data_IF_134531272082
#
_entry.id   IF_134531272082
#
_cell.length_a   1.000
_cell.length_b   1.000
_cell.length_c   1.000
_cell.angle_alpha   90.00
_cell.angle_beta   90.00
_cell.angle_gamma   90.00
#
_symmetry.space_group_name_H-M   'P 1'
#
loop_
_entity.id
_entity.type
_entity.pdbx_description
1 polymer ?
#
# COMPACT_ATOMS: atom_id res chain seq x y z
N UNK A 1 -3.79 -2.24 -13.09
CA UNK A 1 -2.37 -3.05 -12.91
C UNK A 1 -1.45 -2.50 -13.78
N UNK A 2 -2.06 -2.18 -15.01
CA UNK A 2 -1.13 -1.72 -16.40
C UNK A 2 -0.93 -0.24 -16.02
N UNK A 3 -1.82 0.74 -15.26
CA UNK A 3 -1.02 1.98 -14.64
C UNK A 3 0.05 1.88 -13.46
N UNK A 4 -0.12 0.30 -12.85
CA UNK A 4 1.00 0.36 -11.69
C UNK A 4 2.25 -0.02 -12.53
N UNK A 5 2.05 -0.90 -13.64
CA UNK A 5 3.09 -1.11 -14.55
C UNK A 5 3.39 -0.23 -14.90
N UNK A 6 2.70 1.03 -15.16
CA UNK A 6 3.52 2.49 -16.19
C UNK A 6 3.97 3.33 -14.71
N UNK A 7 3.68 3.16 -13.26
CA UNK A 7 4.52 3.67 -12.23
C UNK A 7 5.72 3.09 -12.17
N UNK A 8 5.72 2.07 -11.89
CA UNK A 8 7.25 1.48 -12.03
C UNK A 8 8.43 1.46 -13.06
N UNK A 9 7.88 1.69 -14.13
CA UNK A 9 8.92 1.53 -15.51
C UNK A 9 8.52 2.94 -15.91
N UNK A 10 7.97 3.58 -15.86
CA UNK A 10 7.92 5.34 -15.97
C UNK A 10 6.96 5.16 -17.53
N UNK A 11 6.26 6.37 -17.50
CA UNK A 11 5.60 6.91 -18.89
C UNK A 11 6.16 6.93 -20.36
N UNK A 12 5.96 5.83 -21.33
CA UNK A 12 6.62 6.30 -23.25
C UNK A 12 5.92 7.65 -23.21
N UNK A 13 6.35 8.58 -23.39
CA UNK A 13 5.65 9.20 -24.20
C UNK A 13 6.51 9.88 -25.58
N UNK A 14 6.40 9.67 -26.46
CA UNK A 14 6.78 9.26 -28.25
C UNK A 14 8.27 7.99 -27.67
N UNK A 15 9.74 8.85 -28.00
CA UNK A 15 10.38 8.20 -27.77
C UNK A 15 11.01 8.44 -26.45
N UNK A 16 10.53 9.42 -25.89
CA UNK A 16 10.87 9.28 -24.71
C UNK A 16 10.06 8.77 -23.33
N UNK A 17 11.15 8.45 -21.92
CA UNK A 17 10.27 7.75 -20.95
C UNK A 17 10.25 9.10 -19.96
N UNK A 18 9.01 9.48 -19.40
CA UNK A 18 8.80 10.41 -18.54
C UNK A 18 8.88 9.99 -17.39
N UNK A 19 9.21 9.77 -15.96
CA UNK A 19 9.25 8.92 -14.99
C UNK A 19 8.32 10.16 -14.59
N UNK A 20 6.89 9.03 -13.36
CA UNK A 20 6.16 10.31 -12.48
C UNK A 20 7.04 10.86 -11.52
N UNK A 21 6.46 12.16 -11.26
CA UNK A 21 7.06 12.40 -9.98
C UNK A 21 6.10 12.37 -8.54
N UNK A 22 6.58 11.61 -7.72
CA UNK A 22 5.97 11.23 -6.43
C UNK A 22 6.32 12.51 -5.57
N UNK A 23 5.95 12.82 -4.54
CA UNK A 23 5.16 13.77 -3.43
C UNK A 23 4.75 13.07 -1.91
N UNK A 24 5.74 12.71 -1.35
CA UNK A 24 5.19 12.31 0.37
C UNK A 24 4.57 13.47 0.53
N UNK A 25 3.19 12.45 1.51
CA UNK A 25 1.81 14.01 2.50
C UNK A 25 1.94 13.04 3.52
N UNK A 26 1.49 14.05 4.50
CA UNK A 26 1.57 13.62 5.96
C UNK A 26 0.88 12.37 6.21
N UNK A 27 1.11 11.62 6.87
CA UNK A 27 0.66 10.29 7.39
C UNK A 27 -0.26 10.55 7.93
N UNK A 28 -0.35 11.57 8.87
CA UNK A 28 -1.85 12.06 9.76
C UNK A 28 -2.75 12.90 8.58
N UNK A 29 -4.37 12.18 8.67
CA UNK A 29 -5.05 12.70 8.30
C UNK A 29 -6.25 13.10 9.60
N UNK A 30 -5.85 14.46 9.65
CA UNK A 30 -7.10 14.76 10.92
C UNK A 30 -8.41 15.46 10.08
N UNK A 31 -9.66 14.98 10.84
CA UNK A 31 -10.65 16.13 10.02
C UNK A 31 -11.24 16.40 11.50
N UNK A 32 -11.55 17.88 11.94
CA UNK A 32 -12.54 17.92 12.51
C UNK A 32 -13.21 17.07 13.62
N UNK A 33 -13.39 16.77 14.52
CA UNK A 33 -14.66 16.19 15.06
C UNK A 33 -14.78 14.45 14.34
N UNK A 34 -14.04 14.03 13.47
CA UNK A 34 -13.79 12.64 12.68
C UNK A 34 -12.82 11.89 12.90
N UNK A 35 -11.89 12.60 14.26
CA UNK A 35 -10.64 11.90 14.55
C UNK A 35 -8.99 11.76 14.09
N UNK A 36 -8.15 11.27 14.04
CA UNK A 36 -7.33 11.40 13.49
C UNK A 36 -6.99 9.67 12.57
N UNK A 37 -6.24 9.73 11.38
CA UNK A 37 -6.68 8.65 10.75
C UNK A 37 -5.02 8.40 10.28
N UNK A 38 -4.61 7.70 10.96
CA UNK A 38 -2.57 6.96 10.31
C UNK A 38 -2.30 6.32 8.89
N UNK A 39 -1.99 6.68 7.97
CA UNK A 39 -1.28 5.97 6.73
C UNK A 39 -0.21 5.63 7.27
N UNK A 40 0.37 4.27 7.11
CA UNK A 40 2.01 3.38 6.74
C UNK A 40 2.48 4.33 5.62
N UNK A 41 1.90 4.80 4.95
CA UNK A 41 2.65 5.21 3.52
C UNK A 41 1.77 5.98 2.83
N UNK A 42 1.65 7.56 2.99
CA UNK A 42 0.47 8.17 1.97
C UNK A 42 1.48 9.37 0.98
N UNK A 43 1.22 9.42 -0.52
CA UNK A 43 2.05 10.31 -1.08
C UNK A 43 0.78 10.21 -2.83
N UNK A 44 0.98 11.45 -3.08
CA UNK A 44 0.39 11.49 -4.64
C UNK A 44 1.16 11.15 -5.67
N UNK A 45 0.93 10.93 -6.84
CA UNK A 45 2.27 10.91 -7.78
C UNK A 45 1.42 11.48 -9.37
N UNK A 46 2.07 13.00 -9.97
CA UNK A 46 1.47 13.59 -10.93
C UNK A 46 1.99 12.38 -12.51
N UNK A 47 0.92 12.20 -13.20
CA UNK A 47 1.45 11.18 -14.06
C UNK A 47 1.49 12.19 -15.21
N UNK A 48 2.72 11.91 -16.23
CA UNK A 48 2.35 12.71 -17.33
C UNK A 48 1.24 12.03 -18.49
N UNK A 49 0.58 12.74 -19.07
CA UNK A 49 -0.09 12.46 -20.35
C UNK A 49 -0.26 12.30 -21.58
N UNK A 50 -0.23 11.50 -22.54
CA UNK A 50 0.60 12.06 -23.81
C UNK A 50 -0.02 13.08 -24.32
N UNK A 51 -1.21 13.75 -24.13
CA UNK A 51 -2.07 15.00 -24.52
C UNK A 51 -1.03 16.48 -23.58
N UNK A 52 0.22 16.19 -23.04
CA UNK A 52 0.57 16.97 -22.27
C UNK A 52 0.48 17.21 -20.93
N UNK A 53 -0.83 16.69 -20.57
CA UNK A 53 -1.69 17.31 -19.38
C UNK A 53 -0.76 16.36 -18.40
N UNK A 54 -1.60 16.42 -16.77
CA UNK A 54 -1.08 15.87 -16.07
C UNK A 54 -2.19 15.14 -14.88
N UNK A 55 -2.04 13.56 -14.73
CA UNK A 55 -2.94 13.40 -13.73
C UNK A 55 -2.61 13.24 -12.78
N UNK A 56 -2.75 13.56 -11.59
CA UNK A 56 -2.58 13.61 -10.35
C UNK A 56 -3.67 12.74 -9.76
N UNK A 57 -2.73 11.17 -8.92
CA UNK A 57 -3.35 10.36 -8.22
C UNK A 57 -2.79 10.71 -6.97
N UNK A 58 -3.47 10.22 -6.12
CA UNK A 58 -3.87 9.73 -4.25
C UNK A 58 -3.58 8.14 -4.37
N UNK A 59 -2.01 8.14 -3.32
CA UNK A 59 -1.82 6.64 -3.37
C UNK A 59 -1.60 6.37 -1.12
N UNK A 60 -2.45 5.42 -0.96
CA UNK A 60 -1.72 4.63 0.35
C UNK A 60 -1.62 3.76 0.64
N UNK A 61 -0.46 3.11 1.16
CA UNK A 61 0.35 1.90 1.00
C UNK A 61 0.01 1.27 2.59
N UNK A 62 -0.82 -0.10 2.91
CA UNK A 62 -1.11 -0.70 4.11
C UNK A 62 -0.58 -1.64 3.94
N UNK A 63 0.21 -1.99 5.52
CA UNK A 63 1.09 -2.96 5.40
C UNK A 63 0.56 -3.89 7.06
N UNK A 64 0.12 -4.74 6.31
CA UNK A 64 -1.36 -5.12 7.70
C UNK A 64 -0.95 -6.67 7.89
N UNK A 65 -0.13 -7.10 9.47
CA UNK A 65 0.59 -8.28 9.24
C UNK A 65 -0.88 -9.47 10.08
N UNK A 66 -1.71 -8.80 10.64
CA UNK A 66 -2.81 -9.34 10.83
C UNK A 66 -4.00 -9.58 9.86
N UNK A 67 -4.47 -10.12 9.08
CA UNK A 67 -5.38 -10.89 8.44
C UNK A 67 -6.72 -10.52 9.11
N UNK A 68 -6.31 -10.81 10.70
CA UNK A 68 -7.99 -10.78 10.93
C UNK A 68 -8.00 -9.92 12.65
N UNK A 69 -8.19 -8.46 12.39
CA UNK A 69 -7.84 -7.54 13.78
C UNK A 69 -9.09 -7.45 14.41
N UNK A 70 -9.95 -8.04 14.25
CA UNK A 70 -11.30 -8.29 14.90
C UNK A 70 -12.44 -7.59 13.87
N UNK A 71 -12.29 -7.22 12.91
CA UNK A 71 -13.35 -6.51 12.16
C UNK A 71 -12.49 -6.23 10.08
N UNK A 72 -13.59 -6.45 9.29
CA UNK A 72 -12.96 -6.57 7.88
C UNK A 72 -12.06 -5.39 7.87
N UNK A 73 -11.31 -5.94 7.00
CA UNK A 73 -9.94 -5.62 6.38
C UNK A 73 -10.60 -4.35 5.27
N UNK A 74 -11.32 -4.77 4.64
CA UNK A 74 -11.92 -3.99 2.62
C UNK A 74 -12.47 -3.25 3.95
N UNK A 75 -13.41 -3.31 4.81
CA UNK A 75 -14.43 -2.50 5.37
C UNK A 75 -14.00 -0.94 5.82
N UNK A 76 -12.36 -1.34 6.55
CA UNK A 76 -11.42 -0.39 6.73
C UNK A 76 -10.47 0.29 5.56
N UNK A 77 -10.01 -0.11 4.58
CA UNK A 77 -10.02 0.16 3.08
C UNK A 77 -11.21 1.07 2.56
N UNK A 78 -12.34 1.20 2.83
CA UNK A 78 -13.26 2.28 2.35
C UNK A 78 -13.12 3.05 2.82
N UNK A 79 -12.84 3.62 4.31
CA UNK A 79 -12.91 3.98 5.46
C UNK A 79 -11.92 5.26 4.67
N UNK A 80 -10.98 4.22 4.69
CA UNK A 80 -9.28 5.00 4.39
C UNK A 80 -9.52 5.74 3.06
N UNK A 81 -10.18 5.02 1.93
CA UNK A 81 -9.87 5.65 0.66
C UNK A 81 -10.97 6.85 0.69
N UNK A 82 -12.43 6.89 1.74
CA UNK A 82 -13.27 8.20 1.75
C UNK A 82 -12.48 8.69 2.41
N UNK A 83 -11.82 8.78 3.23
CA UNK A 83 -10.55 9.89 4.24
C UNK A 83 -9.76 10.60 2.96
N UNK A 84 -9.20 10.07 2.41
CA UNK A 84 -7.99 10.72 1.34
C UNK A 84 -9.11 11.53 0.23
N UNK A 85 -10.58 10.74 0.30
CA UNK A 85 -11.49 11.89 -1.01
C UNK A 85 -11.56 12.78 -0.07
N UNK A 86 -12.21 12.89 0.90
CA UNK A 86 -12.37 13.91 1.69
C UNK A 86 -11.53 14.76 2.25
N UNK A 87 -10.36 14.83 2.21
CA UNK A 87 -8.77 15.54 2.59
C UNK A 87 -8.77 16.26 1.81
N UNK A 88 -9.35 16.01 0.15
CA UNK A 88 -8.85 16.56 -1.27
C UNK A 88 -9.45 18.17 -1.29
N UNK A 89 -10.97 18.37 -0.05
CA UNK A 89 -11.59 19.21 -0.07
C UNK A 89 -11.07 20.15 0.34
N UNK A 90 -11.46 21.62 -0.91
CA UNK A 90 -10.38 22.63 -0.89
C UNK A 90 -9.11 23.16 -1.24
N UNK A 91 -8.36 21.55 -1.84
CA UNK A 91 -7.23 22.00 -2.33
C UNK A 91 -7.35 21.39 -3.81
N UNK A 92 -8.18 20.19 -4.31
CA UNK A 92 -8.29 19.65 -5.50
C UNK A 92 -9.64 19.78 -5.86
N UNK A 93 -10.87 19.86 -4.68
CA UNK A 93 -12.24 19.95 -5.41
C UNK A 93 -12.91 20.69 -3.94
N UNK A 94 -14.15 21.34 -4.37
CA UNK A 94 -14.89 22.35 -3.44
C UNK A 94 -16.23 22.15 -4.20
N UNK A 95 -17.08 23.08 -3.59
CA UNK A 95 -18.68 23.23 -4.02
C UNK A 95 -19.17 23.38 -5.43
N UNK A 96 -18.06 24.30 -5.33
CA UNK A 96 -18.16 24.81 -7.45
C UNK A 96 -17.55 23.51 -8.76
N UNK A 97 -16.98 22.97 -7.81
CA UNK A 97 -15.77 21.96 -8.86
C UNK A 97 -15.82 20.72 -8.39
N UNK A 98 -16.19 19.58 -8.40
CA UNK A 98 -16.97 18.45 -8.20
C UNK A 98 -15.38 17.29 -8.45
N UNK A 99 -15.77 18.24 -10.21
CA UNK A 99 -15.00 17.45 -11.06
C UNK A 99 -13.32 17.64 -10.79
N UNK A 100 -13.20 18.37 -10.10
CA UNK A 100 -11.40 18.47 -9.94
C UNK A 100 -11.02 17.00 -8.86
N UNK A 101 -12.00 16.36 -7.94
CA UNK A 101 -11.34 15.25 -7.02
C UNK A 101 -10.74 14.01 -8.18
N UNK A 102 -9.66 13.95 -7.22
CA UNK A 102 -8.81 12.93 -7.77
C UNK A 102 -8.67 11.78 -7.74
N UNK A 103 -8.29 10.78 -8.59
CA UNK A 103 -8.73 9.09 -7.74
C UNK A 103 -7.75 8.85 -6.90
N UNK A 104 -8.50 8.32 -5.68
CA UNK A 104 -7.79 7.63 -4.85
C UNK A 104 -6.96 5.87 -5.24
N UNK A 105 -6.24 5.61 -4.92
CA UNK A 105 -6.01 4.32 -4.69
C UNK A 105 -5.26 3.94 -3.27
N UNK A 106 -5.95 2.76 -3.07
CA UNK A 106 -5.67 2.14 -1.30
C UNK A 106 -5.18 0.45 -1.69
N UNK A 107 -3.76 0.27 -1.00
CA UNK A 107 -3.01 -0.79 -1.40
C UNK A 107 -3.09 -1.36 0.11
N UNK A 108 -3.46 -2.88 0.54
CA UNK A 108 -3.42 -3.02 1.14
C UNK A 108 -2.62 -4.35 1.32
N UNK A 109 -1.25 -4.76 2.01
CA UNK A 109 -0.68 -5.78 1.54
C UNK A 109 -0.54 -6.56 3.02
N UNK A 110 -0.47 -7.93 2.79
CA UNK A 110 -0.97 -8.75 4.19
C UNK A 110 0.08 -9.76 3.40
N UNK A 111 1.09 -9.96 4.23
CA UNK A 111 2.79 -10.51 4.15
C UNK A 111 2.33 -12.00 5.08
N UNK A 112 1.41 -12.13 5.69
CA UNK A 112 0.74 -13.34 6.34
C UNK A 112 -0.56 -13.89 5.86
N UNK A 113 -0.87 -13.69 4.69
CA UNK A 113 -2.02 -14.45 4.41
C UNK A 113 -2.34 -15.95 5.00
N UNK A 114 -3.73 -16.40 4.75
CA UNK A 114 -3.76 -17.67 5.09
C UNK A 114 -3.87 -18.70 3.72
N UNK A 115 -3.29 -20.00 3.87
CA UNK A 115 -3.50 -20.84 2.34
C UNK A 115 -4.53 -20.54 1.53
N UNK A 116 -5.45 -20.23 1.93
CA UNK A 116 -6.69 -19.88 0.77
C UNK A 116 -6.83 -18.60 0.24
N UNK A 117 -6.20 -17.92 0.40
CA UNK A 117 -6.03 -16.14 0.19
C UNK A 117 -4.45 -15.69 -0.51
N UNK A 118 -3.87 -16.92 -0.12
CA UNK A 118 -2.07 -16.54 -0.78
C UNK A 118 -2.22 -16.61 -2.29
N UNK A 119 -1.39 -15.49 -2.67
CA UNK A 119 -1.14 -15.16 -4.14
C UNK A 119 -2.68 -14.04 -4.92
N UNK A 120 -3.77 -14.09 -3.63
CA UNK A 120 -4.67 -13.25 -4.35
C UNK A 120 -4.60 -11.78 -4.92
N UNK A 121 -4.80 -11.34 -5.47
CA UNK A 121 -5.01 -9.65 -5.72
C UNK A 121 -6.49 -9.53 -5.82
N UNK A 122 -7.06 -8.96 -4.98
CA UNK A 122 -8.59 -8.48 -5.39
C UNK A 122 -8.94 -7.04 -5.15
N UNK A 123 -9.09 -6.59 -6.08
CA UNK A 123 -9.60 -5.05 -6.42
C UNK A 123 -11.16 -4.98 -6.59
N UNK A 124 -11.36 -3.63 -6.08
CA UNK A 124 -12.62 -3.34 -5.35
C UNK A 124 -12.82 -2.35 -5.82
N UNK A 125 -13.76 -1.67 -6.37
CA UNK A 125 -13.91 -0.40 -7.55
C UNK A 125 -15.92 -0.04 -7.43
N UNK A 126 -15.85 1.12 -8.07
CA UNK A 126 -16.90 1.71 -8.11
C UNK A 126 -17.75 1.13 -9.58
N UNK A 127 -18.85 0.74 -9.55
CA UNK A 127 -19.10 0.21 -11.64
C UNK A 127 -20.52 0.32 -11.40
N UNK A 128 -20.86 1.38 -12.50
CA UNK A 128 -22.13 1.61 -13.18
C UNK A 128 -23.01 0.16 -13.58
N UNK A 129 -24.12 0.10 -12.99
CA UNK A 129 -25.18 -0.96 -13.37
C UNK A 129 -26.61 -0.43 -14.29
N UNK A 130 -26.71 -0.70 -15.19
CA UNK A 130 -27.61 -0.30 -16.22
C UNK A 130 -29.08 -1.13 -15.50
N UNK A 131 -29.93 -0.63 -14.97
CA UNK A 131 -31.15 -0.94 -14.16
C UNK A 131 -32.20 -0.58 -15.13
N UNK A 132 -32.31 0.20 -16.40
CA UNK A 132 -33.22 0.58 -17.04
C UNK A 132 -32.21 2.16 -18.00
N UNK A 133 -33.04 2.05 -19.06
CA UNK A 133 -33.10 2.88 -19.95
C UNK A 133 -31.46 2.81 -20.60
N UNK A 134 -30.65 3.67 -21.67
CA UNK A 134 -29.48 3.19 -22.48
C UNK A 134 -28.64 4.13 -22.25
N UNK A 135 -28.81 5.32 -21.34
CA UNK A 135 -28.06 5.90 -20.85
C UNK A 135 -26.54 5.56 -20.18
N UNK A 136 -25.41 5.75 -20.31
CA UNK A 136 -24.29 5.69 -20.00
C UNK A 136 -23.12 6.47 -19.15
N UNK A 137 -22.44 6.71 -18.19
CA UNK A 137 -21.90 7.64 -17.58
C UNK A 137 -20.63 7.55 -17.76
N UNK A 138 -19.77 8.33 -18.10
CA UNK A 138 -18.22 8.42 -18.33
C UNK A 138 -17.26 7.92 -17.17
N UNK A 139 -16.94 6.57 -17.36
CA UNK A 139 -15.75 6.16 -16.44
C UNK A 139 -15.39 6.95 -15.87
N UNK A 140 -14.69 7.97 -15.97
CA UNK A 140 -13.78 9.12 -15.55
C UNK A 140 -14.28 9.60 -14.54
N UNK A 141 -15.94 10.13 -14.45
CA UNK A 141 -17.11 10.69 -13.76
C UNK A 141 -17.38 10.41 -12.26
N UNK A 142 -17.47 8.69 -12.04
CA UNK A 142 -17.35 7.98 -11.10
C UNK A 142 -15.89 7.21 -11.19
N UNK A 143 -14.87 7.02 -11.72
CA UNK A 143 -14.02 5.80 -11.11
C UNK A 143 -12.84 6.94 -9.83
N UNK A 144 -13.35 7.32 -9.06
CA UNK A 144 -12.62 7.91 -8.25
C UNK A 144 -11.79 7.18 -6.98
N UNK A 145 -12.19 5.84 -6.76
CA UNK A 145 -12.07 4.98 -5.57
C UNK A 145 -11.22 3.68 -6.29
N UNK A 146 -10.20 3.16 -5.67
CA UNK A 146 -9.98 1.84 -5.75
C UNK A 146 -9.23 1.41 -4.55
N UNK A 147 -9.62 -0.05 -4.37
CA UNK A 147 -8.71 -0.55 -3.08
C UNK A 147 -8.00 -2.01 -3.99
N UNK A 148 -6.46 -2.04 -3.45
CA UNK A 148 -6.41 -3.70 -3.61
C UNK A 148 -5.55 -4.56 -2.64
N UNK A 149 -6.35 -5.26 -2.14
CA UNK A 149 -5.91 -6.24 -1.14
C UNK A 149 -5.00 -7.29 -1.97
N UNK A 150 -3.74 -7.32 -1.54
CA UNK A 150 -2.76 -8.24 -1.85
C UNK A 150 -2.20 -9.14 -0.95
N UNK A 151 -2.57 -10.13 -1.14
CA UNK A 151 -2.17 -11.49 -0.04
C UNK A 151 -0.94 -12.90 -0.42
N UNK A 152 0.10 -12.13 0.37
CA UNK A 152 1.03 -12.78 0.28
C UNK A 152 1.28 -13.85 1.26
N UNK A 153 1.48 -14.98 0.98
CA UNK A 153 1.60 -16.14 2.52
C UNK A 153 3.31 -16.15 2.67
N UNK A 154 2.67 -16.69 4.40
CA UNK A 154 3.63 -16.80 5.68
C UNK A 154 4.58 -17.70 4.81
N UNK A 155 6.09 -17.63 4.56
CA UNK A 155 7.36 -18.19 4.28
C UNK A 155 7.69 -18.35 3.04
N UNK A 156 6.82 -17.92 1.87
CA UNK A 156 7.33 -17.79 0.35
C UNK A 156 8.74 -17.76 0.42
N UNK A 157 9.58 -18.93 -0.26
CA UNK A 157 10.45 -18.88 -0.77
C UNK A 157 11.22 -18.07 -2.00
N UNK A 158 11.69 -17.71 -2.15
CA UNK A 158 12.46 -16.94 -3.36
C UNK A 158 12.11 -17.50 -4.80
N UNK A 159 11.74 -18.97 -4.35
CA UNK A 159 11.76 -19.77 -5.46
C UNK A 159 9.89 -20.34 -5.55
N UNK A 160 9.84 -19.79 -4.78
CA UNK A 160 8.21 -19.98 -4.96
C UNK A 160 7.39 -18.51 -6.21
N UNK A 161 7.00 -19.70 -7.20
CA UNK A 161 5.97 -18.71 -8.23
C UNK A 161 4.94 -18.55 -7.86
N UNK A 162 4.74 -17.28 -8.38
CA UNK A 162 2.70 -17.08 -8.10
C UNK A 162 2.35 -17.03 -9.75
N UNK A 163 1.04 -18.06 -10.18
CA UNK A 163 0.87 -18.29 -12.11
C UNK A 163 0.50 -17.17 -12.36
N UNK A 164 0.45 -16.19 -11.33
CA UNK A 164 -0.40 -14.95 -12.25
C UNK A 164 0.30 -13.32 -11.48
N UNK A 165 0.78 -12.52 -11.88
CA UNK A 165 1.36 -11.22 -11.68
C UNK A 165 2.52 -11.48 -10.54
N UNK A 166 3.50 -12.48 -10.95
CA UNK A 166 4.63 -12.55 -10.72
C UNK A 166 5.60 -11.60 -10.44
N UNK A 167 5.55 -10.83 -11.43
CA UNK A 167 6.80 -9.23 -11.37
C UNK A 167 5.85 -8.43 -10.36
N UNK A 168 4.90 -8.54 -9.47
CA UNK A 168 4.63 -7.94 -8.59
C UNK A 168 4.43 -8.49 -7.18
N UNK A 169 3.95 -9.53 -7.35
CA UNK A 169 3.97 -10.36 -5.81
C UNK A 169 5.20 -11.07 -5.41
N UNK A 170 6.15 -11.44 -6.21
CA UNK A 170 7.63 -11.81 -5.91
C UNK A 170 8.45 -10.64 -5.26
N UNK A 171 8.78 -9.70 -5.77
CA UNK A 171 9.46 -8.49 -5.37
C UNK A 171 9.09 -7.73 -3.90
N UNK A 172 7.27 -7.41 -4.17
CA UNK A 172 6.44 -7.22 -2.76
C UNK A 172 6.89 -7.92 -1.48
N UNK A 173 7.16 -9.64 -1.89
CA UNK A 173 7.28 -10.73 -0.92
C UNK A 173 8.72 -10.91 -0.58
N UNK A 174 9.42 -10.53 -1.10
CA UNK A 174 10.86 -10.88 -0.93
C UNK A 174 11.03 -9.94 0.25
N UNK A 175 10.39 -8.15 -0.37
CA UNK A 175 11.14 -7.11 0.42
C UNK A 175 10.11 -7.56 1.71
N UNK A 176 9.48 -7.86 2.02
CA UNK A 176 8.24 -8.05 3.34
C UNK A 176 8.56 -9.07 3.93
N UNK A 177 9.94 -10.17 3.15
CA UNK A 177 9.67 -11.47 4.15
C UNK A 177 11.01 -10.91 4.93
N UNK A 178 11.06 -11.30 6.50
CA UNK A 178 11.86 -10.94 7.42
C UNK A 178 13.36 -12.65 7.48
N UNK A 179 12.56 -13.43 6.76
CA UNK A 179 13.28 -14.54 7.16
C UNK A 179 14.99 -14.44 5.87
N UNK A 180 14.47 -13.62 5.22
CA UNK A 180 15.31 -12.86 4.15
C UNK A 180 16.46 -12.10 4.49
N UNK A 181 17.48 -12.06 4.36
CA UNK A 181 18.60 -11.41 4.66
C UNK A 181 19.07 -9.65 3.28
N UNK A 182 19.87 -9.49 3.30
CA UNK A 182 19.70 -8.12 2.36
C UNK A 182 20.55 -8.83 1.18
N UNK A 183 20.85 -9.89 0.99
CA UNK A 183 21.80 -10.70 -0.35
C UNK A 183 20.38 -11.13 -0.86
N UNK A 184 19.62 -12.21 0.16
CA UNK A 184 19.04 -12.81 -0.74
C UNK A 184 17.62 -12.15 -1.39
N UNK A 185 17.42 -10.99 -0.76
CA UNK A 185 16.18 -10.03 -1.03
C UNK A 185 16.99 -9.31 -2.48
N UNK A 186 18.58 -9.13 -2.29
CA UNK A 186 18.50 -8.21 -3.80
C UNK A 186 18.65 -9.33 -5.04
N UNK A 187 18.86 -10.18 -4.71
CA UNK A 187 19.02 -11.37 -5.43
C UNK A 187 17.59 -11.28 -6.23
N UNK A 188 16.81 -11.89 -5.65
CA UNK A 188 14.97 -11.62 -6.10
C UNK A 188 14.93 -10.57 -6.29
N UNK A 189 15.33 -9.32 -6.40
CA UNK A 189 14.98 -8.10 -7.10
C UNK A 189 15.58 -7.91 -8.41
N UNK A 190 16.60 -7.98 -8.18
CA UNK A 190 17.30 -7.86 -9.71
C UNK A 190 16.92 -8.69 -10.65
N UNK A 191 16.63 -9.52 -10.45
CA UNK A 191 15.64 -10.54 -11.70
C UNK A 191 14.14 -9.56 -11.94
N UNK A 192 13.77 -8.81 -11.22
CA UNK A 192 12.40 -7.73 -11.92
C UNK A 192 13.22 -6.38 -12.42
N UNK A 193 14.42 -6.27 -12.57
CA UNK A 193 15.01 -5.26 -12.67
C UNK A 193 14.98 -3.69 -12.02
N UNK A 194 14.70 -3.66 -9.99
CA UNK A 194 14.37 -3.21 -9.48
C UNK A 194 16.08 -2.98 -8.34
N UNK A 195 17.29 -2.87 -9.44
CA UNK A 195 18.58 -3.37 -8.59
C UNK A 195 19.23 -1.99 -8.98
N UNK A 196 18.70 -0.96 -8.88
CA UNK A 196 19.18 0.63 -9.56
C UNK A 196 19.62 0.70 -7.64
N UNK A 197 21.04 1.63 -7.73
CA UNK A 197 21.88 1.94 -5.99
C UNK A 197 21.00 2.62 -5.37
N UNK A 198 20.05 3.54 -5.78
CA UNK A 198 19.00 4.08 -4.99
C UNK A 198 18.31 3.64 -4.20
N UNK A 199 17.73 2.30 -5.25
CA UNK A 199 16.40 1.03 -4.45
C UNK A 199 17.54 0.35 -3.16
N UNK A 200 18.63 -0.08 -3.89
CA UNK A 200 19.51 -0.93 -3.15
C UNK A 200 19.69 -0.55 -1.38
N UNK A 201 20.21 1.26 -1.74
CA UNK A 201 20.52 2.02 -0.27
C UNK A 201 19.40 2.02 0.40
N UNK A 202 17.83 2.46 -0.25
CA UNK A 202 16.23 2.33 0.60
C UNK A 202 16.35 0.81 1.22
N UNK A 203 16.58 -0.26 0.18
CA UNK A 203 16.40 -1.64 0.87
C UNK A 203 17.45 -1.83 1.99
N UNK A 204 18.39 -1.65 2.28
CA UNK A 204 19.25 -1.90 3.14
C UNK A 204 19.18 -1.28 4.41
N UNK A 205 18.63 0.48 4.41
CA UNK A 205 17.97 0.83 5.69
C UNK A 205 16.69 0.21 6.15
N UNK A 206 15.53 0.13 4.91
CA UNK A 206 15.18 -1.03 5.43
C UNK A 206 15.30 -2.30 6.42
N UNK A 207 15.86 -3.00 5.38
CA UNK A 207 16.38 -4.50 6.52
C UNK A 207 17.12 -3.74 7.86
N UNK A 208 18.11 -2.81 8.04
CA UNK A 208 18.54 -2.41 9.25
C UNK A 208 17.53 -1.52 10.02
N UNK A 209 16.35 -1.26 9.54
CA UNK A 209 15.41 -0.52 10.19
C UNK A 209 14.47 -1.97 11.00
N UNK A 210 13.86 -2.92 10.16
CA UNK A 210 13.50 -3.89 10.60
C UNK A 210 14.03 -4.43 11.89
N UNK A 211 15.39 -4.77 11.91
CA UNK A 211 16.35 -5.43 12.88
C UNK A 211 16.42 -4.61 14.29
N UNK A 212 16.10 -3.22 13.83
CA UNK A 212 15.92 -2.18 15.31
C UNK A 212 14.83 -2.52 15.73
N UNK A 213 13.75 -2.75 15.07
CA UNK A 213 12.38 -2.65 15.57
C UNK A 213 11.95 -3.85 16.48
N UNK A 214 12.55 -4.91 15.96
CA UNK A 214 12.69 -6.37 16.11
C UNK A 214 13.47 -6.49 17.60
N UNK A 215 14.37 -5.65 17.79
CA UNK A 215 15.58 -5.71 18.76
C UNK A 215 14.75 -4.65 20.21
N UNK A 216 13.92 -3.87 19.80
CA UNK A 216 12.83 -3.01 20.46
C UNK A 216 12.09 -3.63 20.67
N UNK A 217 11.01 -4.37 20.27
CA UNK A 217 9.89 -5.30 20.80
C UNK A 217 10.20 -6.28 21.58
N UNK A 218 11.66 -6.76 21.85
CA UNK A 218 12.19 -8.37 22.59
C UNK A 218 12.36 -6.99 23.55
N UNK A 219 13.31 -6.22 23.92
CA UNK A 219 13.45 -5.82 25.17
C UNK A 219 11.99 -5.34 25.39
N UNK A 220 10.87 -4.52 25.08
CA UNK A 220 9.78 -4.48 25.49
C UNK A 220 9.05 -5.83 25.73
N UNK A 221 8.92 -6.27 25.25
CA UNK A 221 8.72 -8.01 26.06
C UNK A 221 8.94 -8.40 26.90
N UNK A 222 10.23 -8.48 26.93
CA UNK A 222 11.16 -9.09 28.13
C UNK A 222 11.07 -7.87 29.23
N UNK A 223 11.08 -6.33 29.63
CA UNK A 223 10.66 -5.58 30.48
C UNK A 223 9.13 -6.10 30.70
N UNK A 224 8.13 -6.37 30.03
CA UNK A 224 6.44 -6.80 30.26
C UNK A 224 6.92 -7.93 31.13
N UNK A 225 7.30 -8.82 30.82
CA UNK A 225 7.43 -9.73 30.95
C UNK A 225 7.75 -10.29 32.66
N UNK A 226 9.12 -9.71 32.97
CA UNK A 226 9.88 -9.51 34.45
C UNK A 226 8.70 -8.73 35.08
N UNK A 227 8.04 -7.48 34.75
CA UNK A 227 7.54 -6.65 35.38
C UNK A 227 6.03 -7.30 36.01
N UNK A 228 5.58 -8.15 34.94
CA UNK A 228 4.65 -9.29 35.58
C UNK A 228 4.77 -9.94 36.69
N UNK A 229 6.32 -10.87 36.36
CA UNK A 229 6.27 -12.03 37.15
C UNK A 229 6.69 -11.00 38.31
N UNK A 230 7.56 -9.54 38.68
CA UNK A 230 7.07 -8.93 40.11
C UNK A 230 5.96 -8.75 40.50
N UNK A 231 4.81 -8.97 39.86
CA UNK A 231 3.32 -8.40 40.38
C UNK A 231 3.39 -9.46 40.99
N UNK A 232 3.17 -10.66 40.02
CA UNK A 232 2.99 -12.26 40.60
C UNK A 232 3.35 -12.30 42.14
N UNK A 233 4.49 -12.32 42.14
CA UNK A 233 5.90 -12.64 43.57
C UNK A 233 4.92 -11.34 44.57
N UNK A 234 4.46 -10.60 44.26
CA UNK A 234 4.54 -9.62 45.45
C UNK A 234 2.57 -9.98 45.92
N UNK A 235 2.21 -10.68 45.18
CA UNK A 235 0.42 -11.20 45.42
C UNK A 235 0.42 -12.50 46.09
N UNK A 236 1.33 -13.56 45.99
CA UNK A 236 1.90 -14.34 46.85
C UNK A 236 2.27 -14.41 47.64
N UNK A 237 2.45 -13.59 48.68
CA UNK A 237 3.18 -13.11 49.87
C UNK A 237 1.74 -12.51 50.94
#
# INVERSE_FOLDING_TARGET
>A
LDEIKKLIKGVRIGDKIVNPHFHLMDKEAFIKDEGLMCYDIYFYIDLPQLDQSTKRVYINIEIQNKTSPGYHLVTRSIAYSSRMISSQWGREYDSENYDGMKKVYSFWIMPQATKSKDGCINQLKIAENHLSGNYEEKIENYDKEEQLMIYLSKGHSPNDKYESYDEILMPIGALLNNTLNYQEKNEVIKEYGLDDEEFKERMRDMCNLGEVIELEALEKGTKKGTQKERIRKNIEY
#
